data_IF_602469628613
#
_entry.id   IF_602469628613
#
_cell.length_a   1.000
_cell.length_b   1.000
_cell.length_c   1.000
_cell.angle_alpha   90.00
_cell.angle_beta   90.00
_cell.angle_gamma   90.00
#
_symmetry.space_group_name_H-M   'P 1'
#
loop_
_entity.id
_entity.type
_entity.pdbx_description
1 polymer ?
#
# COMPACT_ATOMS: atom_id res chain seq x y z
N UNK A 1 -26.72 -63.09 -49.09
CA UNK A 1 -27.62 -61.90 -47.93
C UNK A 1 -27.26 -61.55 -46.83
N UNK A 2 -26.85 -59.97 -46.65
CA UNK A 2 -26.87 -59.12 -45.59
C UNK A 2 -26.32 -59.72 -44.25
N UNK A 3 -25.70 -59.36 -43.56
CA UNK A 3 -25.91 -58.62 -41.65
C UNK A 3 -24.36 -59.14 -41.20
N UNK A 4 -23.54 -58.38 -40.17
CA UNK A 4 -23.64 -57.36 -39.50
C UNK A 4 -22.53 -56.67 -39.41
N UNK A 5 -22.17 -55.60 -39.86
CA UNK A 5 -20.96 -55.01 -39.16
C UNK A 5 -20.97 -54.31 -37.62
N UNK A 6 -20.68 -54.65 -36.82
CA UNK A 6 -21.09 -53.55 -35.28
C UNK A 6 -20.19 -52.77 -35.49
N UNK A 7 -20.62 -51.72 -36.21
CA UNK A 7 -19.78 -50.24 -35.94
C UNK A 7 -19.96 -49.75 -34.11
N UNK A 8 -18.52 -49.91 -33.59
CA UNK A 8 -18.40 -49.39 -32.28
C UNK A 8 -18.75 -47.67 -32.24
N UNK A 9 -19.32 -47.80 -31.54
CA UNK A 9 -19.52 -46.23 -31.47
C UNK A 9 -18.53 -45.52 -30.45
N UNK A 10 -17.93 -44.38 -30.50
CA UNK A 10 -16.72 -43.69 -29.80
C UNK A 10 -17.64 -43.26 -28.47
N UNK A 11 -17.76 -43.60 -27.12
CA UNK A 11 -17.88 -42.89 -25.98
C UNK A 11 -17.62 -41.38 -26.29
N UNK A 12 -18.89 -40.56 -26.37
CA UNK A 12 -18.76 -39.07 -26.26
C UNK A 12 -17.67 -38.87 -24.67
N UNK A 13 -16.47 -38.37 -25.00
CA UNK A 13 -16.16 -37.85 -23.63
C UNK A 13 -16.73 -36.74 -23.61
N UNK A 14 -17.49 -36.81 -22.21
CA UNK A 14 -17.70 -35.36 -21.68
C UNK A 14 -16.42 -34.37 -21.06
N UNK A 15 -16.40 -33.54 -21.62
CA UNK A 15 -15.44 -32.83 -21.45
C UNK A 15 -15.92 -32.40 -19.98
N UNK A 16 -14.99 -32.55 -19.01
CA UNK A 16 -15.57 -31.59 -18.00
C UNK A 16 -15.14 -30.02 -17.86
N UNK A 17 -16.39 -29.25 -18.24
CA UNK A 17 -15.83 -27.90 -18.18
C UNK A 17 -15.46 -28.05 -16.18
N UNK A 18 -14.44 -27.80 -16.16
CA UNK A 18 -13.28 -27.49 -15.29
C UNK A 18 -14.20 -26.18 -14.35
N UNK A 19 -15.52 -26.04 -14.10
CA UNK A 19 -16.09 -25.39 -13.31
C UNK A 19 -14.59 -24.61 -12.33
N UNK A 20 -14.09 -23.31 -12.31
CA UNK A 20 -13.22 -23.11 -11.13
C UNK A 20 -14.25 -22.65 -9.83
N UNK A 21 -14.14 -24.32 -8.58
CA UNK A 21 -14.84 -23.91 -7.39
C UNK A 21 -14.45 -22.42 -6.79
N UNK A 22 -15.68 -21.91 -7.29
CA UNK A 22 -16.00 -20.80 -6.86
C UNK A 22 -16.08 -20.74 -5.34
N UNK A 23 -14.54 -20.13 -4.89
CA UNK A 23 -14.54 -20.63 -3.35
C UNK A 23 -14.85 -19.27 -2.14
N UNK A 24 -16.39 -19.65 -2.56
CA UNK A 24 -17.36 -18.93 -1.21
C UNK A 24 -17.00 -18.66 -0.09
N UNK A 25 -16.25 -18.80 0.20
CA UNK A 25 -15.84 -18.07 1.04
C UNK A 25 -14.48 -17.22 1.85
N UNK A 26 -14.57 -15.70 1.27
CA UNK A 26 -13.68 -14.76 1.55
C UNK A 26 -14.37 -14.44 3.09
N UNK A 27 -13.75 -14.40 3.92
CA UNK A 27 -13.83 -14.03 5.17
C UNK A 27 -12.82 -13.19 5.60
N UNK A 28 -13.27 -11.91 5.71
CA UNK A 28 -12.41 -10.80 5.67
C UNK A 28 -12.62 -10.45 7.35
N UNK A 29 -10.74 -10.53 8.19
CA UNK A 29 -10.58 -10.31 9.63
C UNK A 29 -10.70 -8.71 9.67
N UNK A 30 -10.71 -8.30 10.92
CA UNK A 30 -9.98 -6.68 11.17
C UNK A 30 -9.46 -6.79 12.64
N UNK A 31 -8.67 -6.13 12.48
CA UNK A 31 -7.65 -5.38 13.48
C UNK A 31 -7.43 -4.02 13.75
N UNK A 32 -7.87 -3.84 15.01
CA UNK A 32 -7.54 -2.74 15.87
C UNK A 32 -6.07 -2.16 15.40
N UNK A 33 -5.83 -1.00 15.31
CA UNK A 33 -4.82 -0.34 14.76
C UNK A 33 -4.36 0.63 15.87
N UNK A 34 -3.34 1.11 16.02
CA UNK A 34 -3.06 2.35 17.29
C UNK A 34 -4.01 3.25 17.42
N UNK A 35 -4.41 3.75 15.84
CA UNK A 35 -5.09 5.29 15.72
C UNK A 35 -6.51 4.34 15.67
N UNK A 36 -7.48 4.93 15.95
CA UNK A 36 -8.33 4.54 16.62
C UNK A 36 -9.57 5.22 15.17
N UNK A 37 -9.01 6.14 14.62
CA UNK A 37 -9.04 6.70 12.75
C UNK A 37 -9.20 5.59 11.62
N UNK A 38 -8.10 4.19 12.29
CA UNK A 38 -7.82 3.57 11.14
C UNK A 38 -7.85 2.51 11.65
N UNK A 39 -8.28 1.29 10.78
CA UNK A 39 -8.83 -0.01 10.71
C UNK A 39 -8.14 -1.04 9.86
N UNK A 40 -7.49 -1.75 10.40
CA UNK A 40 -7.14 -2.85 9.25
C UNK A 40 -7.83 -3.88 8.75
N UNK A 41 -7.94 -4.67 7.86
CA UNK A 41 -9.07 -5.37 6.73
C UNK A 41 -7.87 -6.01 6.27
N UNK A 42 -8.08 -7.83 6.62
CA UNK A 42 -7.36 -8.89 6.66
C UNK A 42 -8.21 -9.69 5.38
N UNK A 43 -7.98 -9.76 4.18
CA UNK A 43 -8.96 -10.43 3.40
C UNK A 43 -8.91 -12.32 3.01
N UNK A 44 -7.65 -12.43 3.81
CA UNK A 44 -6.85 -13.66 3.49
C UNK A 44 -6.60 -14.47 2.63
N UNK A 45 -6.35 -13.15 1.33
CA UNK A 45 -5.83 -13.19 0.00
C UNK A 45 -4.77 -12.16 0.18
N UNK A 46 -3.36 -12.51 -0.89
CA UNK A 46 -2.75 -11.34 -1.26
C UNK A 46 -3.29 -10.13 -2.04
N UNK A 47 -3.22 -9.37 -1.11
CA UNK A 47 -3.52 -7.75 -1.67
C UNK A 47 -2.59 -7.60 -2.68
N UNK A 48 -1.34 -6.97 -2.23
CA UNK A 48 -0.35 -6.45 -3.29
C UNK A 48 0.52 -7.76 -3.85
N UNK A 49 0.13 -8.09 -5.04
CA UNK A 49 0.93 -9.27 -5.40
C UNK A 49 2.49 -8.89 -5.29
N UNK A 50 3.15 -9.41 -5.23
CA UNK A 50 4.88 -9.40 -4.80
C UNK A 50 5.13 -9.69 -6.43
N UNK A 51 6.15 -8.88 -6.97
CA UNK A 51 6.95 -8.76 -7.97
C UNK A 51 7.78 -10.00 -7.98
N UNK A 52 7.07 -11.04 -8.78
CA UNK A 52 8.00 -12.01 -8.77
C UNK A 52 6.49 -13.43 -9.55
N UNK A 53 5.50 -13.27 -8.96
CA UNK A 53 4.52 -14.16 -9.35
C UNK A 53 3.84 -14.15 -10.74
N UNK A 54 5.57 -14.20 -11.87
CA UNK A 54 5.46 -13.67 -13.29
C UNK A 54 5.71 -12.91 -14.11
N UNK A 55 7.19 -12.51 -13.52
CA UNK A 55 8.13 -11.86 -14.48
C UNK A 55 8.85 -11.38 -13.97
N UNK A 56 10.48 -11.65 -14.12
CA UNK A 56 11.95 -11.39 -13.29
C UNK A 56 11.88 -10.03 -12.92
N UNK A 57 12.05 -9.84 -11.78
CA UNK A 57 12.38 -8.62 -11.20
C UNK A 57 12.58 -8.63 -9.82
N UNK A 58 14.09 -8.37 -9.40
CA UNK A 58 14.70 -8.59 -8.37
C UNK A 58 14.12 -8.19 -6.88
N UNK A 59 14.22 -8.99 -6.07
CA UNK A 59 13.83 -8.56 -4.78
C UNK A 59 13.08 -7.14 -4.30
N UNK A 60 11.71 -7.45 -4.57
CA UNK A 60 10.69 -5.93 -4.15
C UNK A 60 10.45 -6.19 -2.75
N UNK A 61 10.85 -5.53 -2.06
CA UNK A 61 10.81 -4.64 -1.09
C UNK A 61 8.80 -4.66 -1.11
N UNK A 62 8.93 -5.22 0.47
CA UNK A 62 7.47 -5.30 0.78
C UNK A 62 6.37 -3.86 0.43
N UNK A 63 6.32 -3.57 -0.83
CA UNK A 63 6.02 -1.81 -1.10
C UNK A 63 4.47 -1.49 -0.58
N UNK A 64 3.68 -0.79 0.33
CA UNK A 64 2.71 -0.38 0.40
C UNK A 64 2.01 0.66 -0.53
N UNK A 65 1.34 0.80 -0.96
CA UNK A 65 0.58 1.66 -1.39
C UNK A 65 -0.31 2.42 -0.76
N UNK A 66 -0.51 3.61 -0.66
CA UNK A 66 -1.12 4.28 0.13
C UNK A 66 -1.86 5.60 -0.74
N UNK A 67 -3.54 5.60 -0.63
CA UNK A 67 -3.79 7.15 -1.24
C UNK A 67 -4.86 7.79 -0.22
N UNK A 68 -4.37 9.18 -0.30
CA UNK A 68 -4.75 10.13 0.40
C UNK A 68 -5.94 11.09 0.24
N UNK A 69 -6.54 10.92 -1.38
CA UNK A 69 -7.13 11.91 -2.30
C UNK A 69 -8.23 10.74 -2.72
N UNK A 70 -9.22 11.01 -3.35
CA UNK A 70 -9.72 10.47 -4.19
C UNK A 70 -9.50 10.84 -5.71
N UNK A 71 -8.82 11.39 -5.69
CA UNK A 71 -8.09 11.37 -6.98
C UNK A 71 -7.51 10.51 -7.50
N UNK A 72 -6.25 10.19 -6.52
CA UNK A 72 -4.66 9.41 -6.53
C UNK A 72 -5.98 7.70 -6.60
N UNK A 73 -6.53 7.48 -5.97
CA UNK A 73 -7.57 6.66 -5.81
C UNK A 73 -8.41 5.99 -7.72
N UNK A 74 -8.09 6.93 -8.13
CA UNK A 74 -8.41 6.76 -9.30
C UNK A 74 -8.00 5.42 -9.64
N UNK A 75 -6.67 5.33 -9.63
CA UNK A 75 -5.74 4.10 -10.36
C UNK A 75 -5.93 2.85 -9.30
N UNK A 76 -6.87 2.78 -8.55
CA UNK A 76 -7.34 1.80 -7.92
C UNK A 76 -8.85 1.44 -7.73
N UNK A 77 -9.30 0.63 -8.51
CA UNK A 77 -11.18 -0.01 -8.73
C UNK A 77 -11.46 -0.31 -7.79
N UNK A 78 -10.46 -0.96 -6.54
CA UNK A 78 -10.54 -1.36 -4.92
C UNK A 78 -10.54 0.21 -4.35
N UNK A 79 -9.94 1.31 -4.64
CA UNK A 79 -9.59 2.41 -3.68
C UNK A 79 -10.71 3.71 -3.98
N UNK A 80 -11.03 3.67 -5.22
CA UNK A 80 -12.41 4.53 -5.64
C UNK A 80 -13.70 3.62 -5.28
N UNK A 81 -13.90 2.91 -4.52
CA UNK A 81 -14.65 2.18 -4.39
C UNK A 81 -14.85 2.73 -3.42
N UNK A 82 -13.59 2.01 -2.05
CA UNK A 82 -13.54 2.93 -1.12
C UNK A 82 -13.84 4.10 -0.34
N UNK A 83 -12.96 5.27 -1.17
CA UNK A 83 -13.57 6.63 -1.24
C UNK A 83 -14.90 7.08 -1.61
N UNK A 84 -15.55 6.07 -2.20
CA UNK A 84 -17.05 6.56 -2.58
C UNK A 84 -17.63 6.11 -1.23
N UNK A 85 -17.32 5.21 -0.07
CA UNK A 85 -17.84 5.74 0.97
C UNK A 85 -17.73 6.77 1.74
N UNK A 86 -19.05 7.37 2.67
CA UNK A 86 -18.96 8.41 2.86
C UNK A 86 -17.85 8.20 4.52
N UNK A 87 -17.12 9.21 4.47
CA UNK A 87 -16.26 9.17 5.98
C UNK A 87 -14.85 8.30 5.84
N UNK A 88 -14.93 7.95 4.41
CA UNK A 88 -13.37 7.49 4.15
C UNK A 88 -12.16 8.44 3.64
N UNK A 89 -11.00 8.73 4.13
CA UNK A 89 -10.57 9.70 4.09
C UNK A 89 -8.78 9.24 3.37
N UNK A 90 -8.47 8.17 3.71
CA UNK A 90 -7.57 7.41 3.28
C UNK A 90 -7.58 5.86 2.92
N UNK A 91 -6.81 5.28 2.27
CA UNK A 91 -6.48 3.88 1.94
C UNK A 91 -5.36 3.42 1.53
N UNK A 92 -4.93 2.29 2.59
CA UNK A 92 -3.30 1.85 2.41
C UNK A 92 -3.35 0.24 1.92
N UNK A 93 -3.46 0.28 0.79
CA UNK A 93 -2.86 -1.28 0.80
C UNK A 93 -1.35 -2.05 0.83
N UNK A 94 -1.36 -3.07 1.80
CA UNK A 94 -0.17 -4.07 2.26
C UNK A 94 -0.35 -5.02 1.57
N UNK A 95 0.89 -5.71 1.93
CA UNK A 95 1.07 -7.05 0.73
C UNK A 95 -0.46 -8.29 1.22
N UNK A 96 -1.14 -8.02 2.22
CA UNK A 96 -2.37 -9.31 2.90
C UNK A 96 -3.06 -8.62 3.40
N UNK A 97 -2.92 -6.98 3.31
CA UNK A 97 -4.14 -6.31 4.03
C UNK A 97 -4.73 -4.95 3.47
N UNK A 98 -5.61 -4.51 3.85
CA UNK A 98 -6.11 -3.28 3.59
C UNK A 98 -5.99 -2.29 5.01
N UNK A 99 -5.33 -1.11 5.02
CA UNK A 99 -5.59 -0.16 5.85
C UNK A 99 -6.64 1.26 5.48
N UNK A 100 -7.93 1.44 6.34
CA UNK A 100 -8.74 2.67 5.70
C UNK A 100 -8.60 3.42 6.83
N UNK A 101 -8.42 4.84 6.45
CA UNK A 101 -8.71 5.53 7.88
C UNK A 101 -9.82 6.65 7.18
N UNK A 102 -10.60 6.47 8.35
CA UNK A 102 -11.53 7.73 8.42
C UNK A 102 -11.92 9.02 8.47
N UNK A 103 -12.48 9.65 8.57
CA UNK A 103 -13.37 11.29 9.33
C UNK A 103 -13.48 10.64 10.84
N UNK A 104 -12.96 11.45 11.83
CA UNK A 104 -13.16 11.56 13.38
C UNK A 104 -14.62 11.27 13.41
N UNK A 105 -15.84 12.06 12.65
CA UNK A 105 -16.65 12.59 13.26
C UNK A 105 -17.93 10.97 12.40
N UNK A 106 -17.41 10.16 11.71
CA UNK A 106 -18.33 8.81 11.14
C UNK A 106 -17.67 7.56 11.76
N UNK A 107 -18.73 6.52 12.54
CA UNK A 107 -18.81 5.78 13.18
C UNK A 107 -18.08 4.10 12.38
N UNK A 108 -17.31 3.55 13.07
CA UNK A 108 -17.05 2.40 12.13
C UNK A 108 -18.36 1.37 12.03
N UNK A 109 -19.14 1.32 12.91
CA UNK A 109 -20.37 0.74 12.47
C UNK A 109 -21.48 0.80 11.07
N UNK A 110 -21.35 2.19 11.16
CA UNK A 110 -21.78 2.08 9.54
C UNK A 110 -21.11 2.13 8.79
N UNK A 111 -19.61 2.01 8.62
CA UNK A 111 -18.72 2.21 7.39
C UNK A 111 -18.41 0.90 7.03
N UNK A 112 -18.43 -0.29 8.09
CA UNK A 112 -17.87 -1.50 7.84
C UNK A 112 -19.02 -2.37 6.73
N UNK A 113 -19.97 -2.31 6.71
CA UNK A 113 -20.58 -2.99 5.95
C UNK A 113 -20.33 -2.82 4.64
N UNK A 114 -20.08 -1.42 4.06
CA UNK A 114 -19.73 -1.29 2.92
C UNK A 114 -18.08 -1.28 2.70
N UNK A 115 -17.61 -1.11 3.12
CA UNK A 115 -16.08 -1.42 3.27
C UNK A 115 -15.92 -3.24 2.73
N UNK A 116 -16.83 -4.03 4.06
CA UNK A 116 -16.63 -5.78 3.32
C UNK A 116 -17.31 -5.68 2.24
N UNK A 117 -18.04 -5.09 1.37
CA UNK A 117 -18.70 -5.62 0.55
C UNK A 117 -17.72 -4.70 -0.74
N UNK A 118 -17.39 -3.62 -0.72
CA UNK A 118 -16.19 -3.30 -1.52
C UNK A 118 -14.72 -4.05 -1.37
N UNK A 119 -14.49 -4.79 -0.71
CA UNK A 119 -13.18 -6.08 -0.28
C UNK A 119 -14.03 -7.16 -1.12
N UNK A 120 -15.16 -7.61 -0.65
CA UNK A 120 -15.59 -8.81 -1.12
C UNK A 120 -15.55 -8.90 -2.48
N UNK A 121 -16.19 -7.91 -3.15
CA UNK A 121 -16.54 -7.84 -4.56
C UNK A 121 -15.41 -7.57 -5.31
N UNK A 122 -14.56 -6.98 -4.99
CA UNK A 122 -13.46 -6.76 -6.15
C UNK A 122 -12.13 -7.83 -6.08
N UNK A 123 -12.14 -9.08 -5.08
CA UNK A 123 -11.34 -9.51 -4.66
C UNK A 123 -12.57 -11.14 -5.09
N UNK A 124 -13.45 -11.08 -5.13
CA UNK A 124 -14.29 -12.11 -5.92
C UNK A 124 -14.44 -11.63 -7.24
N UNK A 125 -14.57 -10.61 -8.03
CA UNK A 125 -14.20 -10.61 -9.32
C UNK A 125 -13.05 -10.94 -10.14
N UNK A 126 -11.84 -10.89 -9.29
CA UNK A 126 -10.88 -10.61 -9.91
C UNK A 126 -10.11 -10.18 -10.84
N UNK A 127 -10.50 -8.98 -10.16
CA UNK A 127 -9.95 -7.68 -10.99
C UNK A 127 -8.55 -7.33 -10.94
N UNK A 128 -7.82 -7.04 -11.20
CA UNK A 128 -6.44 -6.10 -10.73
C UNK A 128 -6.49 -5.06 -9.51
N UNK A 129 -5.66 -4.96 -8.78
CA UNK A 129 -5.88 -4.34 -7.68
C UNK A 129 -5.43 -2.79 -8.47
N UNK A 130 -4.60 -2.86 -9.12
CA UNK A 130 -3.74 -1.66 -9.86
C UNK A 130 -4.05 -1.78 -11.47
N UNK A 131 -4.84 -0.51 -11.87
CA UNK A 131 -4.90 -0.50 -13.39
C UNK A 131 -3.60 -0.17 -14.01
N UNK A 132 -2.93 -1.03 -14.98
CA UNK A 132 -1.57 -1.03 -16.04
C UNK A 132 -2.04 -0.02 -16.82
N UNK A 133 -2.86 0.77 -16.90
CA UNK A 133 -3.31 2.07 -17.61
C UNK A 133 -2.34 3.43 -17.04
N UNK A 134 -1.31 3.59 -17.18
CA UNK A 134 -0.62 4.61 -17.17
C UNK A 134 1.11 4.78 -17.09
N UNK A 135 1.41 5.01 -18.63
CA UNK A 135 2.78 5.49 -18.84
C UNK A 135 2.95 6.89 -18.63
N UNK A 136 2.69 7.26 -16.96
CA UNK A 136 2.69 8.58 -16.58
C UNK A 136 3.56 8.19 -15.11
N UNK A 137 5.10 8.90 -15.34
CA UNK A 137 5.50 8.84 -14.47
C UNK A 137 5.15 10.33 -13.82
N UNK A 138 3.97 10.01 -12.41
CA UNK A 138 4.47 11.05 -11.29
C UNK A 138 3.12 10.56 -10.59
N UNK A 139 3.44 10.71 -9.19
CA UNK A 139 1.85 10.74 -8.42
C UNK A 139 1.32 9.19 -7.69
N UNK A 140 2.20 8.19 -7.76
CA UNK A 140 2.34 7.29 -6.61
C UNK A 140 3.71 7.91 -5.95
N UNK A 141 3.30 8.31 -4.67
CA UNK A 141 4.92 8.56 -3.89
C UNK A 141 5.70 7.72 -3.91
N UNK A 142 6.41 7.15 -4.83
CA UNK A 142 7.47 6.20 -4.94
C UNK A 142 8.60 6.80 -5.08
N UNK A 143 8.95 7.96 -4.97
CA UNK A 143 10.46 8.65 -5.47
C UNK A 143 10.65 8.75 -3.86
N UNK A 144 10.25 7.88 -3.24
CA UNK A 144 11.58 7.86 -1.74
C UNK A 144 11.96 6.47 -1.51
N UNK A 145 12.65 5.77 -2.23
CA UNK A 145 12.78 4.20 -1.84
C UNK A 145 13.86 3.95 -0.81
N UNK A 146 13.31 3.27 0.19
CA UNK A 146 13.93 2.56 1.24
C UNK A 146 14.90 1.39 0.85
N UNK A 147 15.11 1.35 -0.90
CA UNK A 147 16.19 0.04 -1.04
C UNK A 147 17.29 1.40 -1.40
N UNK A 148 18.73 0.53 -0.72
CA UNK A 148 20.00 1.34 -1.47
C UNK A 148 20.00 1.77 -2.60
N UNK A 149 20.47 3.10 -2.56
CA UNK A 149 21.15 3.58 -4.13
C UNK A 149 22.23 3.35 -4.28
N UNK A 150 22.78 3.33 -5.41
CA UNK A 150 24.10 3.37 -5.85
C UNK A 150 25.40 4.97 -5.52
N UNK A 151 24.49 5.67 -4.17
CA UNK A 151 25.01 7.28 -4.08
C UNK A 151 24.42 7.02 -2.67
N UNK A 152 23.94 5.86 -1.99
CA UNK A 152 23.92 6.33 -0.87
C UNK A 152 25.44 6.20 0.29
N UNK A 153 25.38 7.00 1.31
CA UNK A 153 26.41 6.44 2.42
C UNK A 153 26.35 5.16 2.75
N UNK A 154 27.12 4.79 3.35
CA UNK A 154 27.02 3.62 3.96
C UNK A 154 26.24 3.57 5.31
N UNK A 155 26.11 4.58 5.73
CA UNK A 155 25.18 5.15 7.17
C UNK A 155 23.74 4.75 6.51
N UNK A 156 23.81 5.36 5.28
CA UNK A 156 22.25 5.73 4.63
C UNK A 156 21.96 4.28 4.50
N UNK A 157 22.43 3.44 3.86
CA UNK A 157 22.26 1.99 3.50
C UNK A 157 22.26 1.39 4.77
N UNK A 158 22.77 1.22 5.66
CA UNK A 158 22.78 0.33 6.92
C UNK A 158 21.15 1.02 7.37
N UNK A 159 20.86 2.65 7.59
CA UNK A 159 19.85 2.60 7.92
C UNK A 159 18.70 2.13 7.10
N UNK A 160 18.43 2.54 6.05
CA UNK A 160 17.99 1.65 4.80
C UNK A 160 17.42 -0.25 5.11
N UNK A 161 18.91 -0.45 5.50
CA UNK A 161 18.44 -1.82 5.96
C UNK A 161 17.99 -2.20 7.19
N UNK A 162 18.04 -1.63 7.88
CA UNK A 162 17.29 -1.73 9.36
C UNK A 162 16.12 -1.49 9.31
N UNK A 163 15.85 -0.17 8.54
CA UNK A 163 14.25 0.24 8.20
C UNK A 163 13.23 -1.07 7.42
N UNK A 164 14.29 -1.79 6.67
CA UNK A 164 12.77 -2.77 5.91
C UNK A 164 12.97 -3.80 6.50
N UNK A 165 14.22 -4.28 7.33
CA UNK A 165 14.02 -5.45 7.90
C UNK A 165 13.49 -6.14 9.29
N UNK A 166 13.57 -4.59 9.85
CA UNK A 166 12.64 -4.42 11.48
C UNK A 166 11.93 -3.79 11.40
N UNK A 167 12.06 -2.14 10.94
CA UNK A 167 10.55 -1.52 11.53
C UNK A 167 9.92 -1.65 10.83
N UNK A 168 9.79 -1.73 8.98
CA UNK A 168 8.37 -1.93 8.64
C UNK A 168 7.71 -3.11 9.00
N UNK A 169 7.94 -4.65 9.01
CA UNK A 169 7.53 -5.45 9.51
C UNK A 169 6.53 -5.40 10.71
N UNK A 170 7.14 -4.61 11.51
CA UNK A 170 6.02 -4.26 12.92
C UNK A 170 5.16 -3.02 13.08
N UNK A 171 5.82 -2.10 11.69
CA UNK A 171 4.69 -0.86 11.90
C UNK A 171 3.48 -0.96 10.55
N UNK A 172 3.86 -2.54 9.82
CA UNK A 172 2.89 -3.48 8.80
C UNK A 172 1.80 -3.98 9.89
N UNK A 173 2.42 -5.08 10.74
CA UNK A 173 1.49 -5.50 11.52
C UNK A 173 0.13 -4.41 11.96
N UNK A 174 0.82 -2.97 12.48
CA UNK A 174 -0.21 -1.96 13.01
C UNK A 174 -0.86 -1.31 12.03
N UNK A 175 -0.77 -1.75 10.73
CA UNK A 175 -1.66 -1.34 9.42
C UNK A 175 -0.84 0.28 8.63
N UNK A 176 0.67 0.30 9.34
CA UNK A 176 0.95 1.45 9.12
C UNK A 176 2.03 1.20 7.99
N UNK A 177 3.19 2.23 7.17
CA UNK A 177 4.03 1.65 6.81
C UNK A 177 5.23 2.99 7.45
N UNK A 178 6.51 3.41 6.67
CA UNK A 178 7.18 4.49 6.76
C UNK A 178 8.01 4.46 5.27
N UNK A 179 8.33 5.88 4.75
CA UNK A 179 8.97 5.97 4.05
C UNK A 179 10.40 7.10 4.74
N UNK A 180 11.99 6.47 4.10
CA UNK A 180 13.05 7.28 4.71
C UNK A 180 13.26 8.05 3.61
N UNK A 181 13.26 9.40 4.35
CA UNK A 181 13.49 10.60 2.93
C UNK A 181 14.80 11.09 3.19
N UNK A 182 15.78 11.44 4.32
CA UNK A 182 17.08 11.99 4.25
C UNK A 182 17.52 11.82 5.63
N UNK A 183 18.85 11.58 5.51
CA UNK A 183 19.69 11.75 6.67
C UNK A 183 20.70 12.75 6.92
N UNK A 184 20.98 13.59 7.78
CA UNK A 184 21.76 14.78 7.64
C UNK A 184 23.07 13.95 8.44
N UNK A 185 24.17 13.90 7.60
CA UNK A 185 25.24 13.76 8.81
C UNK A 185 25.82 14.20 9.85
N UNK A 186 25.91 15.78 9.77
CA UNK A 186 26.17 16.38 10.56
C UNK A 186 25.54 16.65 11.72
N UNK A 187 24.22 16.51 11.49
CA UNK A 187 23.43 16.37 13.24
C UNK A 187 23.00 15.13 13.57
N UNK A 188 23.58 14.38 12.54
CA UNK A 188 22.71 12.48 12.78
C UNK A 188 21.52 12.32 13.00
N UNK A 189 20.55 13.06 12.16
CA UNK A 189 18.83 13.24 12.51
C UNK A 189 19.07 12.31 10.96
N UNK A 190 17.71 11.47 11.44
CA UNK A 190 17.07 10.64 10.49
C UNK A 190 15.45 11.30 10.23
N UNK A 191 15.28 11.36 8.75
CA UNK A 191 13.92 12.16 8.50
C UNK A 191 13.15 10.95 7.63
N UNK A 192 12.42 11.07 8.61
CA UNK A 192 10.85 9.66 7.52
C UNK A 192 9.65 10.17 7.49
N UNK A 193 8.99 9.81 6.60
CA UNK A 193 7.53 9.92 6.63
C UNK A 193 6.88 8.90 6.90
N UNK A 194 5.60 9.14 7.98
CA UNK A 194 4.56 8.15 8.09
C UNK A 194 3.79 8.02 7.46
N UNK A 195 3.48 6.43 7.59
CA UNK A 195 1.89 6.51 6.49
C UNK A 195 1.06 5.46 7.02
N UNK A 196 -0.20 4.82 6.26
CA UNK A 196 -1.15 4.28 6.89
C UNK A 196 -1.58 4.53 8.15
N UNK A 197 -2.00 3.71 8.74
CA UNK A 197 -2.57 4.05 10.35
C UNK A 197 -1.49 4.98 11.40
N UNK A 198 -0.70 5.23 10.83
CA UNK A 198 0.42 6.00 11.84
C UNK A 198 0.68 7.49 11.42
N UNK A 199 -0.24 7.79 10.12
CA UNK A 199 -0.38 9.21 9.66
C UNK A 199 -1.34 9.79 10.18
N UNK A 200 -1.37 11.23 10.79
CA UNK A 200 -1.83 12.17 11.55
C UNK A 200 -2.63 11.98 13.02
N UNK A 201 -2.26 11.21 13.67
CA UNK A 201 -2.40 10.91 14.99
C UNK A 201 -1.52 11.37 15.74
N UNK A 202 -1.41 11.87 16.66
CA UNK A 202 -0.41 13.27 17.53
C UNK A 202 -0.18 11.65 18.46
N UNK A 203 -0.91 10.68 19.02
CA UNK A 203 -0.59 9.79 19.91
C UNK A 203 0.21 8.85 19.53
N UNK A 204 -0.13 8.64 18.07
CA UNK A 204 0.98 7.00 17.55
C UNK A 204 1.74 7.98 17.14
N UNK A 205 2.14 8.80 16.23
CA UNK A 205 2.94 9.24 15.58
C UNK A 205 4.10 9.89 16.47
N UNK A 206 4.01 10.14 17.60
CA UNK A 206 5.01 10.17 18.67
C UNK A 206 5.82 9.04 19.11
N UNK A 207 4.69 7.52 19.54
CA UNK A 207 5.40 6.70 20.34
C UNK A 207 5.90 5.49 19.00
N UNK A 208 5.64 5.58 18.21
CA UNK A 208 6.31 5.34 16.80
C UNK A 208 7.71 5.84 16.43
N UNK A 209 7.59 7.42 16.33
CA UNK A 209 8.72 7.85 16.04
C UNK A 209 9.95 7.77 17.15
N UNK A 210 9.37 7.71 18.82
CA UNK A 210 10.34 7.10 19.52
C UNK A 210 10.73 5.38 19.39
N UNK A 211 10.05 5.08 19.26
CA UNK A 211 10.22 3.32 18.72
C UNK A 211 11.16 3.43 17.57
N UNK A 212 10.93 3.86 16.71
CA UNK A 212 11.73 4.28 15.44
C UNK A 212 13.16 4.50 15.59
N UNK A 213 13.16 5.53 16.61
CA UNK A 213 14.37 6.08 16.84
C UNK A 213 15.57 5.49 18.37
N UNK A 214 14.48 4.93 18.96
CA UNK A 214 15.97 4.35 19.73
C UNK A 214 16.30 2.76 19.23
N UNK A 215 15.52 2.19 18.07
CA UNK A 215 15.80 1.42 17.03
C UNK A 215 17.39 1.75 16.66
N UNK A 216 16.99 2.82 15.85
CA UNK A 216 18.53 2.98 15.18
C UNK A 216 19.54 3.62 16.03
N UNK A 217 19.43 4.49 16.91
CA UNK A 217 20.35 4.83 17.47
C UNK A 217 20.66 3.73 17.88
N UNK A 218 20.37 2.80 18.55
CA UNK A 218 20.59 1.69 19.12
C UNK A 218 22.10 0.99 18.42
N UNK A 219 21.33 0.28 17.28
CA UNK A 219 22.11 -0.25 15.89
C UNK A 219 23.27 0.65 15.22
N UNK A 220 23.22 2.10 15.31
CA UNK A 220 23.42 3.01 14.21
C UNK A 220 24.11 4.41 15.10
N UNK A 221 25.30 4.21 16.00
CA UNK A 221 25.58 5.26 16.84
C UNK A 221 25.62 6.91 16.52
N UNK A 222 26.15 6.79 14.97
CA UNK A 222 25.85 8.16 14.24
C UNK A 222 24.26 8.90 14.65
N UNK A 223 23.26 8.14 14.46
CA UNK A 223 21.70 8.49 14.14
C UNK A 223 21.56 9.09 15.80
N UNK A 224 21.36 10.21 16.34
CA UNK A 224 21.07 11.41 17.20
C UNK A 224 20.04 11.60 17.54
N UNK A 225 18.45 11.11 16.69
CA UNK A 225 17.34 11.06 16.52
C UNK A 225 16.68 11.27 15.26
N UNK A 226 15.26 10.83 15.29
CA UNK A 226 14.14 11.03 14.41
C UNK A 226 13.63 12.02 13.82
N UNK A 227 13.33 12.74 13.17
CA UNK A 227 11.96 13.56 12.78
C UNK A 227 11.22 13.30 11.56
N UNK A 228 9.55 12.90 11.97
CA UNK A 228 8.79 12.92 10.81
C UNK A 228 8.26 14.42 10.23
N UNK A 229 8.57 14.27 9.12
CA UNK A 229 7.90 15.48 7.81
C UNK A 229 6.60 15.58 7.88
N UNK A 230 6.19 14.45 8.31
CA UNK A 230 4.40 14.38 7.72
C UNK A 230 4.13 15.13 6.39
N UNK A 231 3.27 15.60 6.86
CA UNK A 231 2.52 16.81 5.01
C UNK A 231 2.81 17.58 4.46
N UNK A 232 4.04 18.19 5.38
CA UNK A 232 4.95 19.79 4.67
C UNK A 232 5.57 19.24 3.86
N UNK A 233 5.96 18.27 3.73
CA UNK A 233 6.73 17.99 2.20
C UNK A 233 5.55 17.34 0.81
N UNK A 234 4.41 17.08 1.36
CA UNK A 234 3.55 17.36 0.31
C UNK A 234 2.80 18.52 -0.07
N UNK A 235 2.75 19.33 1.22
CA UNK A 235 2.05 20.83 0.69
C UNK A 235 3.37 21.46 -0.12
N UNK A 236 4.92 21.38 0.47
CA UNK A 236 5.77 22.13 -0.38
C UNK A 236 6.00 21.57 -1.76
N UNK A 237 5.70 20.43 -2.08
CA UNK A 237 6.04 19.90 -3.42
C UNK A 237 4.67 19.88 -4.36
N UNK A 238 3.48 20.10 -3.83
CA UNK A 238 2.75 20.67 -4.01
C UNK A 238 2.02 22.06 -5.01
N UNK A 239 2.86 22.73 -3.99
CA UNK A 239 2.99 24.04 -3.76
C UNK A 239 3.89 24.42 -5.19
N UNK A 240 5.26 23.65 -4.95
CA UNK A 240 6.21 24.13 -6.11
C UNK A 240 5.68 23.51 -7.37
N UNK A 241 4.85 22.32 -8.00
CA UNK A 241 4.51 21.99 -8.57
C UNK A 241 3.20 22.67 -9.54
N UNK A 242 2.13 23.62 -8.55
CA UNK A 242 1.42 24.15 -9.05
C UNK A 242 1.64 25.56 -9.86
N UNK A 243 2.81 26.16 -8.71
CA UNK A 243 4.02 27.45 -9.33
C UNK A 243 4.35 27.35 -10.66
N UNK A 244 4.83 25.94 -10.75
CA UNK A 244 5.30 25.37 -12.15
C UNK A 244 4.72 25.31 -13.08
N UNK A 245 3.23 25.08 -12.78
CA UNK A 245 2.27 24.92 -14.01
C UNK A 245 1.45 26.15 -14.19
N UNK A 246 2.05 27.15 -13.49
CA UNK A 246 1.28 28.39 -13.33
C UNK A 246 2.39 29.28 -14.98
N UNK A 247 3.76 28.76 -14.18
CA UNK A 247 4.60 29.40 -15.32
C UNK A 247 4.72 28.66 -16.71
N UNK A 248 4.33 27.57 -16.43
CA UNK A 248 4.60 27.18 -17.91
C UNK A 248 3.32 27.48 -18.92
N UNK A 249 2.00 27.71 -17.87
CA UNK A 249 0.54 28.01 -18.56
C UNK A 249 1.06 29.99 -19.23
N UNK A 250 1.91 30.33 -18.60
CA UNK A 250 2.18 32.34 -19.19
C UNK A 250 3.46 31.47 -20.13
N UNK A 251 4.05 30.81 -20.66
CA UNK A 251 4.90 30.82 -21.44
C UNK A 251 4.43 30.00 -22.84
N UNK A 252 3.57 29.31 -22.85
CA UNK A 252 2.68 28.21 -23.92
C UNK A 252 1.86 29.65 -24.56
N UNK A 253 1.62 30.93 -24.49
CA UNK A 253 1.23 31.66 -24.86
C UNK A 253 2.62 32.95 -25.52
#
# INVERSE_FOLDING_TARGET
MRGLARRAQPLRRWAAVGGRAQRRSMFIQTTATPNEDALQFIPGVPVLRRPGDGGEGRAASMRTVEYTSPREGLRSPLATRLFAIDGVRGVMFGADFVTVRKDPDCPWQLMKPDIYAAIMDHFSSGRDLIRDDDGGAAAATATSSTAAGEGDSEIVAEIKELLESRVRPAIQEDGGDLDFVSFNETTGVVRIRLRGACRGCASSSVTLKHGVEGMLSYYIPEVTGVEDVGDELEAQAQREFSKLEAELSKKVV
#
